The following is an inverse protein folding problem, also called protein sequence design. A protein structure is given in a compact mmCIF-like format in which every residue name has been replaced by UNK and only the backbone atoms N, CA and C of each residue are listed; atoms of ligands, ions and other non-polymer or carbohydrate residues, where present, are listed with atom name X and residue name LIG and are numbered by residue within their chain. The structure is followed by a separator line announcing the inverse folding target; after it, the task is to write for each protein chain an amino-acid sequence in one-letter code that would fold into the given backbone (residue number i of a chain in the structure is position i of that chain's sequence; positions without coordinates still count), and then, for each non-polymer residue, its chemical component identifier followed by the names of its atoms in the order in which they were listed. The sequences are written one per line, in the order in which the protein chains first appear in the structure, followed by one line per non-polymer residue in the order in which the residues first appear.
data_IF_821196339160
#
_entry.id   IF_821196339160
#
_cell.length_a   1.000
_cell.length_b   1.000
_cell.length_c   1.000
_cell.angle_alpha   90.00
_cell.angle_beta   90.00
_cell.angle_gamma   90.00
#
_symmetry.space_group_name_H-M   'P 1'
#
loop_
_entity.id
_entity.type
_entity.pdbx_description
1 polymer ?
#
# COMPACT_ATOMS: atom_id res chain seq x y z
N UNK A 1 -3.90 11.56 -17.01
CA UNK A 1 -4.63 13.28 -16.95
C UNK A 1 -4.25 14.33 -17.12
N UNK A 2 -3.48 14.92 -18.10
CA UNK A 2 -3.13 16.55 -17.63
C UNK A 2 -2.46 16.60 -19.30
N UNK A 3 -3.59 16.78 -20.16
CA UNK A 3 -3.66 17.16 -21.42
C UNK A 3 -4.32 17.84 -21.53
N UNK A 4 -5.03 18.41 -20.91
CA UNK A 4 -6.23 19.11 -21.25
C UNK A 4 -6.21 20.82 -21.01
N UNK A 5 -4.95 21.10 -20.42
CA UNK A 5 -4.56 22.33 -20.46
C UNK A 5 -3.31 22.91 -20.47
N UNK A 6 -2.90 23.04 -21.75
CA UNK A 6 -1.83 24.07 -22.02
C UNK A 6 -1.12 24.79 -21.76
N UNK A 7 -2.02 26.15 -21.13
CA UNK A 7 -1.67 27.37 -20.75
C UNK A 7 -1.18 27.19 -18.93
N UNK A 8 -1.43 26.15 -18.06
CA UNK A 8 -1.32 25.93 -17.09
C UNK A 8 0.06 25.07 -17.00
N UNK A 9 0.28 24.23 -17.90
CA UNK A 9 1.80 23.33 -18.06
C UNK A 9 2.31 24.72 -18.42
N UNK A 10 2.60 25.35 -19.24
CA UNK A 10 3.31 26.50 -19.42
C UNK A 10 3.50 27.65 -18.35
N UNK A 11 3.27 27.57 -17.61
CA UNK A 11 3.22 28.75 -16.44
C UNK A 11 3.41 27.90 -15.23
N UNK A 12 3.74 26.52 -15.37
CA UNK A 12 4.51 26.12 -14.31
C UNK A 12 5.89 25.66 -14.62
N UNK A 13 6.04 25.56 -16.01
CA UNK A 13 7.57 25.22 -16.74
C UNK A 13 8.04 26.60 -16.72
N UNK A 14 7.53 27.62 -16.96
CA UNK A 14 8.10 28.65 -17.09
C UNK A 14 8.44 29.53 -15.63
N UNK A 15 8.12 29.07 -14.45
CA UNK A 15 7.82 29.33 -13.12
C UNK A 15 8.82 28.77 -12.71
N UNK A 16 9.16 27.43 -12.17
CA UNK A 16 9.90 26.34 -11.99
C UNK A 16 11.27 26.84 -12.68
N UNK A 17 11.04 26.56 -14.09
CA UNK A 17 11.99 26.66 -15.01
C UNK A 17 12.82 27.52 -15.52
N UNK A 18 12.31 28.55 -15.15
CA UNK A 18 12.39 30.15 -15.20
C UNK A 18 14.11 30.05 -15.30
N UNK A 19 14.58 31.02 -16.23
CA UNK A 19 16.06 31.50 -16.08
C UNK A 19 16.35 32.45 -15.01
N UNK A 20 15.37 33.16 -14.74
CA UNK A 20 15.02 34.43 -13.67
C UNK A 20 15.34 33.65 -12.78
N UNK A 21 17.19 33.38 -11.86
CA UNK A 21 16.73 32.97 -10.46
C UNK A 21 15.90 33.13 -9.05
N UNK A 22 15.45 34.18 -9.33
CA UNK A 22 14.53 35.09 -8.21
C UNK A 22 13.29 34.15 -8.16
N UNK A 23 12.70 34.03 -8.90
CA UNK A 23 11.46 33.80 -9.68
C UNK A 23 11.17 32.32 -9.29
N UNK A 24 12.35 31.52 -9.98
CA UNK A 24 12.17 30.48 -9.45
C UNK A 24 12.68 29.81 -7.60
N UNK A 25 13.46 30.59 -7.27
CA UNK A 25 13.30 30.85 -5.60
C UNK A 25 11.90 31.23 -5.09
N UNK A 26 11.46 32.48 -5.32
CA UNK A 26 10.26 32.64 -4.99
C UNK A 26 9.17 31.24 -4.98
N UNK A 27 9.11 30.76 -5.83
CA UNK A 27 8.28 29.86 -6.15
C UNK A 27 8.71 28.09 -4.93
N UNK A 28 10.04 28.45 -5.26
CA UNK A 28 10.46 26.60 -3.97
C UNK A 28 10.07 27.27 -2.90
N UNK A 29 10.14 28.40 -2.77
CA UNK A 29 9.75 29.25 -1.03
C UNK A 29 8.19 28.70 -0.81
N UNK A 30 7.47 29.74 -1.38
CA UNK A 30 6.09 29.15 -1.82
C UNK A 30 5.94 27.98 -1.46
N UNK A 31 6.21 26.39 -2.65
CA UNK A 31 6.28 25.60 -2.17
C UNK A 31 6.77 25.24 -1.12
N UNK A 32 7.66 25.10 -0.29
CA UNK A 32 7.91 24.73 0.67
C UNK A 32 7.24 24.99 2.25
N UNK A 33 7.02 26.55 2.03
CA UNK A 33 6.37 27.38 3.06
C UNK A 33 4.52 26.79 3.14
N UNK A 34 3.94 26.37 1.95
CA UNK A 34 2.87 25.85 2.27
C UNK A 34 2.87 24.27 2.65
N UNK A 35 4.42 23.35 1.92
CA UNK A 35 4.18 22.36 2.35
C UNK A 35 4.66 22.36 4.00
N UNK A 36 5.50 22.95 4.88
CA UNK A 36 5.69 23.34 6.66
C UNK A 36 4.50 23.73 7.15
N UNK A 37 3.31 24.52 6.15
CA UNK A 37 2.05 25.04 6.89
C UNK A 37 1.72 24.13 6.96
N UNK A 38 1.12 22.85 5.93
CA UNK A 38 0.48 21.44 5.96
C UNK A 38 0.51 20.80 7.02
N UNK A 39 1.84 20.29 7.46
CA UNK A 39 2.78 19.38 8.03
C UNK A 39 2.47 19.57 9.80
N UNK A 40 2.58 21.17 9.41
CA UNK A 40 2.49 22.08 11.18
C UNK A 40 1.64 21.89 11.29
N UNK A 41 0.27 22.33 10.56
CA UNK A 41 -1.04 22.00 11.10
C UNK A 41 -1.44 20.44 11.29
N UNK A 42 -1.56 19.52 10.23
CA UNK A 42 -1.50 18.08 10.17
C UNK A 42 -0.98 17.21 11.98
N UNK A 43 0.04 18.02 12.00
CA UNK A 43 1.09 17.70 13.25
C UNK A 43 0.41 17.80 14.98
N UNK A 44 -0.23 19.51 14.71
CA UNK A 44 -1.08 20.14 15.59
C UNK A 44 -2.28 19.38 15.76
N UNK A 45 -2.78 18.95 14.57
CA UNK A 45 -4.36 18.21 14.64
C UNK A 45 -4.28 16.99 15.66
N UNK A 46 -3.37 15.85 14.71
CA UNK A 46 -3.02 14.55 15.08
C UNK A 46 -2.10 14.04 16.48
N UNK A 47 -1.28 15.38 16.17
CA UNK A 47 -0.18 14.60 17.62
C UNK A 47 0.84 14.43 16.82
N UNK A 48 2.11 14.46 17.13
CA UNK A 48 3.27 14.48 16.75
C UNK A 48 3.74 12.87 16.48
N UNK A 49 3.17 11.85 17.37
CA UNK A 49 3.71 10.49 17.39
C UNK A 49 2.92 10.43 16.32
N UNK A 50 1.59 9.89 15.87
CA UNK A 50 0.69 9.68 15.15
C UNK A 50 1.03 10.36 13.56
N UNK A 51 1.36 11.58 13.55
CA UNK A 51 2.17 12.11 12.33
C UNK A 51 3.53 11.66 11.78
N UNK A 52 4.08 10.97 12.41
CA UNK A 52 5.64 10.46 12.57
C UNK A 52 5.26 9.13 11.91
N UNK A 53 4.14 8.45 12.33
CA UNK A 53 3.75 6.80 12.29
C UNK A 53 3.29 7.03 10.52
N UNK A 54 2.55 8.26 10.42
CA UNK A 54 1.65 8.38 8.65
C UNK A 54 2.73 8.83 7.86
N UNK A 55 3.97 9.66 8.16
CA UNK A 55 4.79 10.06 7.56
C UNK A 55 5.77 8.26 6.91
N UNK A 56 5.90 8.03 8.57
CA UNK A 56 6.69 6.42 7.86
C UNK A 56 5.61 5.85 6.86
N UNK A 57 4.20 5.32 7.46
CA UNK A 57 3.25 5.02 6.12
C UNK A 57 3.22 5.28 4.85
N UNK A 58 3.17 6.48 4.39
CA UNK A 58 3.48 7.08 3.49
C UNK A 58 4.41 6.80 2.43
N UNK A 59 6.08 7.08 3.35
CA UNK A 59 7.10 6.72 2.94
C UNK A 59 7.35 5.23 2.36
N UNK A 60 7.31 4.24 3.50
CA UNK A 60 6.76 2.44 3.30
C UNK A 60 5.90 2.28 2.30
N UNK A 61 4.66 2.91 2.51
CA UNK A 61 3.94 2.49 0.75
C UNK A 61 4.15 3.15 -0.38
N UNK A 62 4.63 3.94 -0.41
CA UNK A 62 5.49 4.83 -1.82
C UNK A 62 6.36 4.00 -2.43
N UNK A 63 7.34 3.04 -1.68
CA UNK A 63 8.56 2.40 -1.57
C UNK A 63 8.02 1.21 -2.28
N UNK A 64 7.27 0.73 -1.71
CA UNK A 64 6.51 -0.68 -2.06
C UNK A 64 5.74 -0.42 -3.87
N UNK A 65 4.92 0.45 -3.52
CA UNK A 65 4.44 1.24 -4.91
C UNK A 65 5.22 1.13 -5.70
N UNK A 66 6.44 1.57 -5.46
CA UNK A 66 7.88 1.82 -6.81
C UNK A 66 8.62 0.71 -7.07
N UNK A 67 8.77 -0.31 -5.75
CA UNK A 67 9.31 -1.48 -6.08
C UNK A 67 8.96 -2.57 -4.91
N UNK A 68 8.21 -3.65 -5.60
CA UNK A 68 7.33 -5.25 -4.66
C UNK A 68 8.62 -5.63 -3.54
N UNK A 69 9.76 -5.01 -4.12
CA UNK A 69 11.23 -6.08 -2.92
C UNK A 69 10.75 -5.04 -1.61
N UNK A 70 10.39 -3.78 -1.67
CA UNK A 70 10.19 -3.21 0.01
C UNK A 70 9.43 -3.80 0.35
N UNK A 71 7.93 -4.39 -0.29
CA UNK A 71 7.07 -5.52 0.36
C UNK A 71 7.86 -6.36 1.05
N UNK A 72 8.29 -7.17 0.58
CA UNK A 72 9.03 -8.06 1.17
C UNK A 72 9.59 -7.95 2.06
N UNK A 73 10.63 -6.89 2.34
CA UNK A 73 11.05 -6.03 3.51
C UNK A 73 10.55 -6.00 4.74
N UNK A 74 8.91 -4.95 4.25
CA UNK A 74 8.34 -4.54 5.50
C UNK A 74 7.49 -5.88 5.96
N UNK A 75 6.85 -7.18 5.06
CA UNK A 75 6.42 -8.25 5.79
C UNK A 75 7.37 -8.70 6.25
N UNK A 76 8.66 -9.07 6.11
CA UNK A 76 9.67 -9.66 6.90
C UNK A 76 10.02 -8.64 8.74
N UNK A 77 10.00 -7.42 8.04
CA UNK A 77 10.00 -6.49 9.74
C UNK A 77 8.64 -6.57 10.45
N UNK A 78 7.71 -6.90 9.59
CA UNK A 78 6.65 -7.25 10.88
C UNK A 78 6.71 -8.86 11.22
N UNK A 79 6.91 -9.74 10.39
CA UNK A 79 7.03 -11.31 11.11
C UNK A 79 8.35 -11.30 12.10
N UNK A 80 9.21 -10.41 12.19
CA UNK A 80 10.48 -10.18 13.14
C UNK A 80 9.77 -9.54 13.91
N UNK A 81 9.31 -8.19 14.40
CA UNK A 81 9.09 -7.29 14.95
C UNK A 81 8.02 -7.02 15.77
N UNK A 82 6.92 -7.43 14.60
CA UNK A 82 5.27 -7.62 15.46
C UNK A 82 4.66 -8.57 14.58
N UNK A 83 4.80 -9.50 15.12
CA UNK A 83 3.74 -10.75 14.43
C UNK A 83 2.70 -10.86 15.15
N UNK A 84 2.00 -10.61 16.22
CA UNK A 84 1.24 -10.24 17.25
C UNK A 84 0.57 -9.44 17.08
N UNK A 85 0.93 -8.55 16.42
CA UNK A 85 0.40 -7.20 17.01
C UNK A 85 -0.55 -6.86 15.75
N UNK A 86 -2.22 -6.21 16.47
CA UNK A 86 -3.23 -6.31 15.81
C UNK A 86 -3.26 -4.43 15.92
N UNK A 87 -3.82 -3.92 14.69
CA UNK A 87 -4.64 -2.93 14.53
C UNK A 87 -6.02 -2.08 15.51
N UNK A 88 -5.52 -0.64 15.82
CA UNK A 88 -6.45 -0.53 16.72
C UNK A 88 -8.00 0.28 16.55
N UNK A 89 -8.40 -0.93 15.49
CA UNK A 89 -9.72 -0.35 15.01
C UNK A 89 -9.52 -1.94 14.37
N UNK A 90 -11.56 -2.36 14.34
CA UNK A 90 -12.30 -3.42 13.74
C UNK A 90 -13.10 -3.11 12.66
N UNK A 91 -12.86 -4.33 11.51
CA UNK A 91 -14.12 -3.93 10.23
C UNK A 91 -14.72 -5.36 10.13
N UNK A 92 -15.34 -5.73 11.36
CA UNK A 92 -16.16 -7.22 11.50
C UNK A 92 -15.02 -8.01 11.82
N UNK A 93 -13.45 -7.83 12.25
CA UNK A 93 -12.82 -8.46 12.33
C UNK A 93 -11.67 -7.44 12.97
N UNK A 94 -10.57 -7.92 13.62
CA UNK A 94 -9.16 -7.15 14.08
C UNK A 94 -8.14 -7.66 13.64
N UNK A 95 -7.57 -6.87 12.50
CA UNK A 95 -7.20 -7.28 11.45
C UNK A 95 -5.08 -7.22 12.29
N UNK A 96 -4.48 -7.72 11.94
CA UNK A 96 -2.85 -8.00 12.42
C UNK A 96 -2.01 -7.39 11.57
N UNK A 97 -0.84 -6.68 12.25
CA UNK A 97 0.02 -6.04 10.62
C UNK A 97 0.05 -7.10 9.75
N UNK A 98 0.61 -8.42 10.52
CA UNK A 98 1.23 -9.02 9.09
C UNK A 98 -0.22 -8.96 7.97
N UNK A 99 -1.82 -9.28 8.78
CA UNK A 99 -2.75 -8.64 7.90
C UNK A 99 -2.59 -8.12 6.71
N UNK A 100 -2.32 -6.66 7.30
CA UNK A 100 -1.70 -5.78 6.83
C UNK A 100 -0.76 -5.50 5.65
N UNK A 101 0.31 -5.81 5.72
CA UNK A 101 1.58 -6.13 5.54
C UNK A 101 1.28 -7.14 4.23
N UNK A 102 0.73 -8.65 4.48
CA UNK A 102 0.59 -9.76 2.97
C UNK A 102 -0.50 -8.58 2.26
N UNK A 103 -1.77 -8.06 2.77
CA UNK A 103 -2.86 -7.37 2.28
C UNK A 103 -2.21 -6.32 0.70
N UNK A 104 -1.10 -5.44 1.41
CA UNK A 104 -0.54 -4.59 0.77
C UNK A 104 0.24 -4.67 -0.11
N UNK A 105 1.35 -5.97 0.04
CA UNK A 105 2.02 -6.45 -0.51
C UNK A 105 1.34 -7.36 -1.98
N UNK A 106 0.34 -7.88 -1.91
CA UNK A 106 -0.63 -8.68 -2.66
C UNK A 106 -1.55 -7.57 -3.80
N UNK A 107 -1.73 -6.43 -3.16
CA UNK A 107 -2.46 -5.54 -3.59
C UNK A 107 -2.05 -4.91 -4.28
N UNK A 108 -0.49 -4.22 -4.09
CA UNK A 108 -0.05 -3.45 -5.26
C UNK A 108 0.78 -4.39 -6.52
N UNK A 109 1.23 -5.88 -5.73
CA UNK A 109 1.34 -6.79 -6.51
C UNK A 109 0.44 -7.22 -7.78
N UNK A 110 -0.71 -7.41 -7.24
CA UNK A 110 -1.81 -6.93 -8.46
C UNK A 110 -2.48 -6.20 -9.23
N UNK A 111 -2.35 -5.04 -8.63
CA UNK A 111 -1.97 -3.90 -9.38
C UNK A 111 -0.83 -3.39 -10.32
N UNK A 112 0.25 -3.45 -10.24
CA UNK A 112 1.02 -3.93 -11.17
C UNK A 112 1.01 -5.06 -12.10
N UNK A 113 0.61 -6.08 -12.19
CA UNK A 113 -0.08 -6.91 -12.77
C UNK A 113 -1.18 -6.43 -13.69
N UNK A 114 -2.22 -5.96 -13.17
CA UNK A 114 -3.10 -5.54 -14.13
C UNK A 114 -2.95 -4.17 -15.07
N UNK A 115 -1.96 -3.53 -14.76
CA UNK A 115 -1.48 -2.13 -15.27
C UNK A 115 -0.15 -2.56 -16.19
N UNK A 116 -0.04 -4.49 -16.41
CA UNK A 116 1.06 -4.62 -17.03
C UNK A 116 2.52 -4.03 -16.86
N UNK A 117 2.61 -3.80 -16.08
CA UNK A 117 3.92 -3.65 -15.51
C UNK A 117 4.84 -4.82 -15.09
N UNK A 118 4.08 -5.62 -14.42
CA UNK A 118 4.70 -6.88 -14.51
C UNK A 118 4.29 -8.25 -15.65
N UNK A 119 5.36 -8.45 -16.13
CA UNK A 119 4.89 -9.16 -17.69
C UNK A 119 5.14 -10.42 -17.54
N UNK A 120 6.79 -10.50 -16.51
CA UNK A 120 7.32 -11.97 -17.03
C UNK A 120 6.18 -12.49 -15.60
N UNK A 121 5.10 -13.54 -15.37
CA UNK A 121 4.64 -13.97 -14.52
C UNK A 121 5.42 -15.84 -14.78
N UNK A 122 6.55 -15.74 -13.99
CA UNK A 122 7.44 -16.91 -13.61
C UNK A 122 6.76 -17.94 -12.67
N UNK A 123 6.18 -18.80 -13.98
CA UNK A 123 5.32 -19.97 -13.14
C UNK A 123 6.37 -21.16 -12.55
N UNK A 124 6.96 -20.93 -11.37
CA UNK A 124 7.69 -21.62 -10.79
C UNK A 124 7.14 -23.27 -10.28
N UNK A 125 7.94 -24.55 -10.57
CA UNK A 125 7.10 -25.78 -9.90
C UNK A 125 6.62 -25.81 -8.82
N UNK A 126 6.83 -25.01 -7.53
CA UNK A 126 6.40 -24.51 -6.34
C UNK A 126 5.33 -23.91 -6.39
N UNK A 127 4.99 -22.82 -7.57
CA UNK A 127 3.86 -22.24 -7.88
C UNK A 127 2.57 -22.94 -7.98
N UNK A 128 3.07 -23.59 -8.76
CA UNK A 128 1.88 -24.94 -9.23
C UNK A 128 1.57 -25.73 -7.91
N UNK A 129 2.08 -26.25 -7.18
CA UNK A 129 1.94 -26.95 -5.84
C UNK A 129 1.16 -26.19 -4.85
N UNK A 130 1.41 -24.85 -4.72
CA UNK A 130 0.60 -24.08 -4.18
C UNK A 130 -0.44 -23.55 -4.94
N UNK A 131 -0.96 -23.21 -6.04
CA UNK A 131 -1.75 -23.31 -7.14
C UNK A 131 -2.58 -24.72 -6.58
N UNK A 132 -1.94 -25.80 -6.26
CA UNK A 132 -3.03 -26.90 -6.55
C UNK A 132 -3.70 -27.14 -5.19
N UNK A 133 -2.89 -26.66 -3.63
CA UNK A 133 -3.35 -26.59 -2.56
C UNK A 133 -4.64 -25.56 -2.33
N UNK A 134 -4.40 -24.51 -2.76
CA UNK A 134 -5.13 -23.49 -3.36
C UNK A 134 -6.25 -24.05 -3.60
N UNK A 135 -6.96 -24.60 -4.45
CA UNK A 135 -7.61 -24.82 -5.59
C UNK A 135 -8.13 -26.31 -4.86
N UNK A 136 -7.83 -27.12 -4.09
CA UNK A 136 -7.96 -28.08 -3.01
C UNK A 136 -8.83 -27.64 -1.53
N UNK A 137 -8.04 -26.53 -1.32
CA UNK A 137 -8.35 -25.96 -0.07
C UNK A 137 -10.10 -25.08 -0.42
N UNK A 138 -9.88 -24.19 -1.69
CA UNK A 138 -11.05 -23.83 -1.90
C UNK A 138 -12.36 -24.50 -2.20
N UNK A 139 -12.40 -25.71 -2.76
CA UNK A 139 -12.95 -26.92 -2.90
C UNK A 139 -13.34 -27.43 -1.87
N UNK A 140 -12.55 -27.25 -0.84
CA UNK A 140 -12.91 -28.63 0.51
C UNK A 140 -13.67 -27.49 1.44
N UNK A 141 -13.62 -26.10 0.81
CA UNK A 141 -14.18 -25.17 1.88
C UNK A 141 -15.48 -24.74 1.49
N UNK A 142 -15.74 -24.52 -0.11
CA UNK A 142 -17.15 -24.80 -0.79
C UNK A 142 -17.88 -26.03 -0.29
N UNK A 143 -17.47 -27.10 -0.21
CA UNK A 143 -18.27 -28.07 0.05
C UNK A 143 -18.45 -28.13 1.94
N UNK A 144 -17.50 -28.05 2.25
CA UNK A 144 -17.90 -27.65 3.73
C UNK A 144 -19.23 -26.87 4.19
N UNK A 145 -19.29 -25.27 3.27
CA UNK A 145 -20.18 -24.59 3.76
C UNK A 145 -21.84 -25.39 3.20
N UNK A 146 -21.75 -26.35 2.93
CA UNK A 146 -22.96 -27.45 2.68
C UNK A 146 -23.41 -27.88 3.96
N UNK A 147 -22.22 -27.89 4.88
CA UNK A 147 -22.52 -28.37 6.17
C UNK A 147 -23.13 -27.59 7.82
N UNK A 148 -22.17 -26.08 7.20
CA UNK A 148 -22.56 -24.93 7.47
C UNK A 148 -22.27 -23.66 7.54
N UNK A 149 -22.91 -22.71 7.69
CA UNK A 149 -22.49 -20.88 6.94
C UNK A 149 -21.78 -20.46 7.36
N UNK A 150 -20.64 -19.88 6.11
CA UNK A 150 -19.76 -18.78 6.28
C UNK A 150 -20.39 -17.95 7.20
N UNK A 151 -19.52 -17.32 8.28
CA UNK A 151 -19.62 -16.18 9.09
C UNK A 151 -18.36 -15.27 8.73
N UNK A 152 -17.99 -14.20 9.13
CA UNK A 152 -16.89 -13.60 9.06
C UNK A 152 -15.45 -14.33 9.37
N UNK A 153 -15.65 -15.11 10.78
CA UNK A 153 -14.67 -15.93 11.81
C UNK A 153 -14.04 -16.78 10.89
N UNK A 154 -15.13 -17.58 9.93
CA UNK A 154 -14.61 -18.89 8.99
C UNK A 154 -14.02 -17.99 7.68
N UNK A 155 -14.78 -17.45 7.14
CA UNK A 155 -14.45 -16.38 5.79
C UNK A 155 -12.97 -16.19 6.18
N UNK A 156 -12.43 -15.46 7.30
CA UNK A 156 -11.23 -14.62 7.62
C UNK A 156 -10.19 -15.68 7.84
N UNK A 157 -10.42 -16.98 8.80
CA UNK A 157 -9.17 -18.33 9.11
C UNK A 157 -9.22 -18.57 7.84
N UNK A 158 -10.06 -18.78 6.42
CA UNK A 158 -9.93 -19.55 5.45
C UNK A 158 -8.78 -18.61 4.31
N UNK A 159 -9.24 -17.73 4.53
CA UNK A 159 -8.24 -16.31 3.87
C UNK A 159 -7.43 -16.57 4.61
N UNK A 160 -6.97 -16.32 6.27
CA UNK A 160 -5.72 -16.57 6.56
C UNK A 160 -4.51 -17.63 6.16
N UNK A 161 -5.58 -18.98 5.93
CA UNK A 161 -4.87 -20.24 5.53
C UNK A 161 -4.37 -19.80 3.87
N UNK A 162 -5.08 -19.41 2.80
CA UNK A 162 -4.71 -18.85 1.61
C UNK A 162 -3.91 -17.91 1.05
N UNK A 163 -3.54 -16.76 2.32
CA UNK A 163 -2.46 -15.74 2.30
C UNK A 163 -1.26 -16.50 2.75
#
# INVERSE_FOLDING_TARGET
MLTTYPALRNLIDQTFFATNRRRRQLAVLAVLAVGIFAIALFIGIVGPLLALIAALAIIAGTMILLDTHWGFVALAAVVYGLPFASLPFSIGFKPTFLDAALGALFFVWLLKLVIGAEREFILSPLGLLVGLFMLMAIFSFAYGLTHSAANSFFIRRFAEILL
#
